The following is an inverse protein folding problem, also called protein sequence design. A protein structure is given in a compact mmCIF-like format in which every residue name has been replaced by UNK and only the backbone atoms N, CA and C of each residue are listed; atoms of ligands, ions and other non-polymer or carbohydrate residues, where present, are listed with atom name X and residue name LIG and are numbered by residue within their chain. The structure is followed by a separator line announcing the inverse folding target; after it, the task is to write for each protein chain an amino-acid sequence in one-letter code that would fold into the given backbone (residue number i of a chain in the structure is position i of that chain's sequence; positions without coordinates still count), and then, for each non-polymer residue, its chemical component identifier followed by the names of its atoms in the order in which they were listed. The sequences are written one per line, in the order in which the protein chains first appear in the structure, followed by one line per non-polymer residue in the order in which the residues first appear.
data_IF_097384613085
#
_entry.id   IF_097384613085
#
_cell.length_a   1.000
_cell.length_b   1.000
_cell.length_c   1.000
_cell.angle_alpha   90.00
_cell.angle_beta   90.00
_cell.angle_gamma   90.00
#
_symmetry.space_group_name_H-M   'P 1'
#
loop_
_entity.id
_entity.type
_entity.pdbx_description
1 polymer ?
#
# COMPACT_ATOMS: atom_id res chain seq x y z
N UNK A 1 0.21 18.51 -1.46
CA UNK A 1 -0.74 17.08 -1.10
C UNK A 1 -1.48 17.29 0.15
N UNK A 2 -1.15 17.92 0.98
CA UNK A 2 -2.26 17.87 2.55
C UNK A 2 -3.42 18.67 2.21
N UNK A 3 -3.61 19.57 1.93
CA UNK A 3 -4.49 19.76 1.07
C UNK A 3 -5.04 19.20 -0.42
N UNK A 4 -5.08 18.12 -0.94
CA UNK A 4 -5.59 17.40 -2.05
C UNK A 4 -6.19 16.26 -0.92
N UNK A 5 -5.39 15.91 0.32
CA UNK A 5 -6.23 14.82 0.95
C UNK A 5 -7.25 15.24 1.94
N UNK A 6 -7.31 16.74 2.20
CA UNK A 6 -8.37 17.51 2.83
C UNK A 6 -9.58 17.52 1.87
N UNK A 7 -9.57 17.84 0.49
CA UNK A 7 -10.29 18.26 -0.18
C UNK A 7 -10.92 16.48 -0.50
N UNK A 8 -10.37 15.59 -0.21
CA UNK A 8 -11.08 13.72 -0.25
C UNK A 8 -11.71 13.38 1.21
N UNK A 9 -11.42 14.50 2.40
CA UNK A 9 -12.28 14.18 3.07
C UNK A 9 -11.50 13.87 4.48
N UNK A 10 -10.38 13.82 4.44
CA UNK A 10 -9.22 13.54 5.62
C UNK A 10 -8.63 15.00 6.37
N UNK A 11 -9.13 15.12 7.92
CA UNK A 11 -8.76 15.82 8.60
C UNK A 11 -7.46 15.86 9.19
N UNK A 12 -6.58 17.07 9.17
CA UNK A 12 -4.93 17.56 10.14
C UNK A 12 -5.64 16.94 11.54
N UNK A 13 -5.03 16.19 12.27
CA UNK A 13 -4.56 16.21 13.43
C UNK A 13 -3.26 16.53 14.30
N UNK A 14 -3.36 17.90 14.60
CA UNK A 14 -2.09 18.48 15.52
C UNK A 14 -1.48 17.86 16.26
N UNK A 15 -1.83 17.16 16.91
CA UNK A 15 -1.51 16.49 18.29
C UNK A 15 -0.65 15.12 17.36
N UNK A 16 -0.61 14.67 16.51
CA UNK A 16 -0.54 13.46 15.94
C UNK A 16 0.38 13.51 14.79
N UNK A 17 0.49 14.91 14.09
CA UNK A 17 1.32 14.93 13.67
C UNK A 17 0.76 14.46 12.15
N UNK A 18 -0.21 14.05 11.81
CA UNK A 18 -0.87 13.16 11.06
C UNK A 18 -2.59 13.26 10.32
N UNK A 19 -2.75 12.99 9.04
CA UNK A 19 -4.10 13.42 8.69
C UNK A 19 -5.00 11.76 8.93
N UNK A 20 -5.80 12.45 9.30
CA UNK A 20 -6.89 10.88 9.45
C UNK A 20 -8.22 10.95 8.92
N UNK A 21 -8.94 9.97 8.17
CA UNK A 21 -9.95 9.55 7.26
C UNK A 21 -10.38 8.40 7.37
N UNK A 22 -11.13 8.07 6.30
CA UNK A 22 -11.56 7.09 5.71
C UNK A 22 -10.83 6.88 4.59
N UNK A 23 -10.37 4.97 4.34
CA UNK A 23 -10.40 4.42 2.98
C UNK A 23 -10.68 2.87 3.18
N UNK A 24 -11.49 3.08 2.17
CA UNK A 24 -12.53 1.58 1.82
C UNK A 24 -13.38 1.06 2.83
N UNK A 25 -13.90 1.76 3.15
CA UNK A 25 -14.73 1.84 4.73
C UNK A 25 -14.21 1.51 5.89
N UNK A 26 -12.49 1.79 6.07
CA UNK A 26 -11.89 2.07 7.38
C UNK A 26 -11.35 3.22 8.09
N UNK A 27 -11.33 3.31 8.59
CA UNK A 27 -10.59 4.83 9.38
C UNK A 27 -9.21 4.36 9.50
N UNK A 28 -8.42 5.49 8.65
CA UNK A 28 -6.84 5.33 8.73
C UNK A 28 -6.56 6.05 9.21
N UNK A 29 -4.95 6.55 9.32
CA UNK A 29 -4.29 7.57 9.52
C UNK A 29 -3.20 7.63 8.52
N UNK A 30 -3.04 8.81 8.45
CA UNK A 30 -2.07 9.14 6.70
C UNK A 30 -0.68 9.71 7.09
N UNK A 31 0.30 9.24 6.51
CA UNK A 31 1.24 10.06 7.05
C UNK A 31 1.99 10.74 5.37
N UNK A 32 2.46 11.67 5.65
CA UNK A 32 3.49 11.88 3.84
C UNK A 32 4.65 12.08 4.04
N UNK A 33 5.53 11.24 3.38
CA UNK A 33 6.99 11.41 3.71
C UNK A 33 7.63 12.41 2.44
N UNK A 34 8.42 13.51 2.62
CA UNK A 34 9.27 14.03 1.49
C UNK A 34 10.21 14.33 1.80
N UNK A 35 10.90 14.25 0.41
CA UNK A 35 12.50 14.17 0.35
C UNK A 35 12.66 15.62 -1.19
N UNK A 36 13.58 16.24 -0.50
CA UNK A 36 13.81 17.96 -1.26
C UNK A 36 12.32 18.84 -1.28
N UNK A 37 11.39 18.78 -0.78
CA UNK A 37 10.01 19.36 -0.75
C UNK A 37 9.15 18.25 -2.03
N UNK A 38 9.91 17.19 -2.16
CA UNK A 38 8.58 16.78 -3.08
C UNK A 38 8.07 14.86 -2.14
N UNK A 39 6.76 15.11 -2.40
CA UNK A 39 6.12 13.75 -1.60
C UNK A 39 6.96 12.39 -2.21
N UNK A 40 7.83 11.48 -1.66
CA UNK A 40 7.63 10.29 -2.07
C UNK A 40 7.05 9.65 -1.79
N UNK A 41 6.77 9.19 -0.66
CA UNK A 41 5.73 8.34 0.08
C UNK A 41 4.93 8.87 0.80
N UNK A 42 3.30 8.17 0.44
CA UNK A 42 2.15 8.26 1.75
C UNK A 42 1.98 7.12 1.96
N UNK A 43 2.08 7.29 3.25
CA UNK A 43 1.88 5.37 4.29
C UNK A 43 0.76 6.24 4.71
N UNK A 44 -0.73 4.90 4.77
CA UNK A 44 -1.82 4.66 5.44
C UNK A 44 -1.57 3.57 6.48
N UNK A 45 -2.00 4.06 7.73
CA UNK A 45 -2.57 2.77 8.63
C UNK A 45 -3.62 2.51 9.25
N UNK A 46 -4.76 1.43 8.77
CA UNK A 46 -5.67 1.27 10.16
C UNK A 46 -6.07 1.56 10.99
N UNK A 47 -6.68 2.23 11.57
CA UNK A 47 -6.65 3.31 13.04
C UNK A 47 -6.94 1.65 13.97
N UNK A 48 -8.03 1.13 13.54
CA UNK A 48 -8.53 -0.39 14.23
C UNK A 48 -7.77 -1.33 13.69
N UNK A 49 -6.99 -2.07 14.83
CA UNK A 49 -6.95 -3.49 14.75
C UNK A 49 -8.33 -4.48 14.32
N UNK A 50 -7.90 -5.80 13.87
CA UNK A 50 -8.93 -6.78 13.71
C UNK A 50 -8.61 -8.16 14.12
N UNK A 51 -9.42 -9.32 13.85
CA UNK A 51 -8.84 -10.29 14.20
C UNK A 51 -8.23 -10.89 13.19
N UNK A 52 -7.54 -12.09 12.91
CA UNK A 52 -7.04 -12.93 11.75
C UNK A 52 -7.80 -13.05 10.58
N UNK A 53 -9.39 -13.52 10.82
CA UNK A 53 -9.99 -13.68 9.89
C UNK A 53 -10.27 -12.64 9.17
N UNK A 54 -10.64 -11.38 9.95
CA UNK A 54 -11.06 -10.29 9.70
C UNK A 54 -9.75 -9.75 9.01
N UNK A 55 -8.39 -9.68 9.36
CA UNK A 55 -7.65 -9.45 8.35
C UNK A 55 -7.42 -9.73 6.67
N UNK A 56 -7.12 -11.15 6.89
CA UNK A 56 -7.37 -11.65 5.71
C UNK A 56 -8.79 -11.50 4.47
N UNK A 57 -9.49 -11.45 5.15
CA UNK A 57 -10.88 -10.78 4.45
C UNK A 57 -10.26 -8.87 3.53
N UNK A 58 -9.71 -8.58 4.64
CA UNK A 58 -9.39 -7.07 4.01
C UNK A 58 -8.29 -7.13 3.02
N UNK A 59 -7.29 -7.52 3.36
CA UNK A 59 -6.13 -8.14 2.66
C UNK A 59 -6.40 -8.27 0.91
N UNK A 60 -7.56 -9.75 1.22
CA UNK A 60 -7.63 -9.81 0.09
C UNK A 60 -9.04 -9.31 -0.86
N UNK A 61 -9.63 -8.48 -0.18
CA UNK A 61 -10.27 -7.14 -0.63
C UNK A 61 -9.33 -6.07 -1.56
N UNK A 62 -8.22 -5.94 -0.93
CA UNK A 62 -6.95 -4.72 -1.07
C UNK A 62 -7.04 -5.34 -2.65
N UNK A 63 -6.27 -6.53 -2.51
CA UNK A 63 -5.73 -7.01 -3.98
C UNK A 63 -6.55 -7.36 -4.99
N UNK A 64 -7.83 -7.91 -4.36
CA UNK A 64 -8.84 -7.70 -5.62
C UNK A 64 -9.38 -6.30 -6.31
N UNK A 65 -9.32 -5.55 -5.67
CA UNK A 65 -9.83 -3.87 -5.45
C UNK A 65 -8.41 -3.55 -6.47
N UNK A 66 -7.14 -3.65 -6.66
CA UNK A 66 -6.33 -2.92 -7.47
C UNK A 66 -6.28 -3.82 -8.45
N UNK A 67 -6.12 -5.63 -8.44
CA UNK A 67 -6.24 -6.16 -9.49
C UNK A 67 -7.09 -5.66 -10.77
N UNK A 68 -8.60 -4.86 -10.33
CA UNK A 68 -9.51 -4.79 -11.38
C UNK A 68 -9.71 -3.62 -11.14
N UNK A 69 -8.79 -2.57 -11.01
CA UNK A 69 -8.36 -1.11 -11.31
C UNK A 69 -7.25 -1.18 -12.73
N UNK A 70 -8.13 -1.05 -13.51
CA UNK A 70 -6.37 -0.55 -14.46
C UNK A 70 -5.63 -0.06 -14.46
N UNK A 71 -5.51 0.68 -13.45
CA UNK A 71 -4.75 2.15 -13.33
C UNK A 71 -3.21 1.24 -12.27
N UNK A 72 -3.79 -0.33 -12.39
CA UNK A 72 -2.55 -0.86 -11.45
C UNK A 72 -2.24 -2.13 -12.55
N UNK A 73 -0.85 -2.86 -12.09
CA UNK A 73 -0.72 -4.03 -12.39
C UNK A 73 -0.35 -4.80 -11.28
N UNK A 74 -0.44 -6.11 -11.03
CA UNK A 74 -0.11 -6.59 -9.61
C UNK A 74 1.45 -7.01 -10.21
N UNK A 75 2.47 -6.57 -9.18
CA UNK A 75 3.69 -7.31 -8.69
C UNK A 75 3.92 -8.78 -9.27
N UNK A 76 2.75 -9.62 -8.63
CA UNK A 76 3.15 -11.33 -8.53
C UNK A 76 1.74 -11.50 -8.52
N UNK A 77 1.73 -12.76 -9.51
CA UNK A 77 0.72 -13.55 -9.23
C UNK A 77 0.07 -14.06 -7.99
N UNK A 78 -0.95 -14.23 -7.57
CA UNK A 78 -1.74 -14.80 -6.66
C UNK A 78 -1.21 -14.63 -5.65
N UNK A 79 -1.39 -12.87 -5.07
CA UNK A 79 -1.00 -12.45 -4.06
C UNK A 79 -2.11 -12.60 -2.59
N UNK A 80 -3.08 -12.97 -3.05
CA UNK A 80 -4.50 -13.80 -2.06
C UNK A 80 -3.64 -14.31 -1.12
N UNK A 81 -4.13 -14.15 0.12
CA UNK A 81 -4.09 -15.47 0.93
C UNK A 81 -4.95 -16.46 1.08
N UNK A 82 -4.70 -17.50 1.14
CA UNK A 82 -5.35 -18.59 1.47
C UNK A 82 -6.34 -18.59 2.57
N UNK A 83 -7.58 -19.11 2.96
CA UNK A 83 -8.31 -19.26 3.63
C UNK A 83 -7.82 -20.49 5.11
N UNK A 84 -7.04 -21.26 4.33
CA UNK A 84 -6.52 -22.43 5.13
C UNK A 84 -4.93 -21.55 5.92
N UNK A 85 -4.63 -20.70 5.77
CA UNK A 85 -3.12 -19.81 5.63
C UNK A 85 -3.39 -19.67 7.67
N UNK A 86 -2.76 -19.98 8.52
CA UNK A 86 -2.58 -19.78 9.75
C UNK A 86 -1.23 -18.48 9.77
N UNK A 87 -2.47 -17.20 9.63
CA UNK A 87 -1.17 -16.35 9.87
C UNK A 87 -0.68 -16.30 10.98
N UNK A 88 -1.37 -16.00 12.59
CA UNK A 88 -0.55 -15.75 13.89
C UNK A 88 0.38 -16.84 13.80
N UNK A 89 0.29 -18.36 12.93
CA UNK A 89 1.21 -19.13 13.19
C UNK A 89 2.65 -18.66 12.79
N UNK A 90 2.28 -18.55 11.07
CA UNK A 90 3.51 -18.04 9.68
C UNK A 90 4.36 -16.81 10.84
N UNK A 91 3.39 -15.99 10.99
CA UNK A 91 3.93 -14.90 11.42
C UNK A 91 5.00 -15.00 12.57
N UNK A 92 4.63 -15.50 13.86
CA UNK A 92 4.79 -15.73 15.19
C UNK A 92 5.94 -16.88 14.59
N UNK A 93 6.21 -17.93 14.33
CA UNK A 93 7.34 -18.75 14.17
C UNK A 93 7.96 -19.59 12.89
N UNK A 94 7.40 -18.68 11.77
CA UNK A 94 8.34 -18.59 10.56
C UNK A 94 8.52 -17.33 10.11
N UNK A 95 7.94 -16.23 10.93
CA UNK A 95 8.93 -14.59 10.83
C UNK A 95 8.04 -14.23 8.71
N UNK A 96 6.97 -15.10 8.63
CA UNK A 96 6.38 -14.45 7.57
C UNK A 96 5.89 -13.42 7.44
N UNK A 97 6.14 -12.70 6.38
CA UNK A 97 5.15 -11.12 6.37
C UNK A 97 4.42 -11.31 4.64
N UNK A 98 3.12 -11.16 5.05
CA UNK A 98 2.49 -10.65 4.40
C UNK A 98 2.15 -9.57 3.06
N UNK A 99 2.34 -9.38 1.94
CA UNK A 99 2.72 -8.12 1.31
C UNK A 99 1.91 -8.25 -0.08
N UNK A 100 1.58 -7.18 -0.57
CA UNK A 100 1.15 -7.02 -2.03
C UNK A 100 1.54 -6.03 -2.86
N UNK A 101 1.99 -6.41 -3.78
CA UNK A 101 2.07 -4.99 -4.75
C UNK A 101 2.13 -4.80 -6.06
N UNK A 102 1.23 -3.95 -6.38
CA UNK A 102 1.02 -3.15 -7.65
C UNK A 102 1.75 -1.76 -8.75
N UNK A 103 2.40 -2.06 -9.61
CA UNK A 103 2.64 -1.06 -10.09
C UNK A 103 1.46 0.29 -10.51
N UNK A 104 2.22 1.40 -10.52
CA UNK A 104 0.67 2.55 -11.40
C UNK A 104 1.42 2.58 -12.24
N UNK A 105 0.13 1.89 -13.44
CA UNK A 105 0.47 2.14 -14.69
C UNK A 105 -0.57 3.92 -14.97
N UNK A 106 -0.30 4.46 -15.75
CA UNK A 106 -1.00 5.88 -16.04
C UNK A 106 -2.54 5.45 -16.59
N UNK A 107 -3.29 5.96 -17.21
CA UNK A 107 -4.60 5.73 -17.81
C UNK A 107 -4.30 5.34 -19.17
N UNK A 108 -3.28 6.18 -19.81
CA UNK A 108 -2.56 6.05 -21.22
C UNK A 108 -2.61 4.62 -21.20
N UNK A 109 -1.70 3.84 -20.47
CA UNK A 109 -0.52 2.82 -20.52
C UNK A 109 -0.68 1.15 -20.41
N UNK A 110 -2.47 1.13 -20.44
CA UNK A 110 -2.75 -0.41 -20.79
C UNK A 110 -2.76 -1.05 -21.76
N UNK A 111 -2.21 -0.69 -22.75
CA UNK A 111 -1.87 -1.34 -24.12
C UNK A 111 -0.29 -1.21 -24.17
N UNK A 112 0.35 -0.68 -23.94
CA UNK A 112 1.88 -0.55 -23.86
C UNK A 112 2.31 -1.67 -23.32
N UNK A 113 2.10 -1.65 -21.88
CA UNK A 113 2.91 -2.75 -20.66
C UNK A 113 1.94 -4.25 -20.85
N UNK A 114 1.09 -4.24 -21.23
CA UNK A 114 0.59 -5.44 -21.07
C UNK A 114 1.39 -6.56 -22.03
N UNK A 115 2.15 -6.24 -22.64
CA UNK A 115 3.31 -6.92 -23.03
C UNK A 115 4.98 -6.95 -23.18
N UNK A 116 4.93 -6.50 -21.79
CA UNK A 116 6.33 -6.10 -21.17
C UNK A 116 6.29 -7.17 -20.17
N UNK A 117 7.39 -7.50 -19.69
CA UNK A 117 7.90 -8.39 -18.83
C UNK A 117 8.34 -7.13 -16.93
N UNK A 118 8.13 -8.05 -16.14
CA UNK A 118 8.11 -7.72 -14.67
C UNK A 118 9.48 -6.77 -14.53
N UNK A 119 10.44 -6.94 -15.42
CA UNK A 119 11.70 -6.38 -14.74
C UNK A 119 11.74 -4.82 -15.92
N UNK A 120 11.00 -5.47 -17.42
CA UNK A 120 10.81 -4.10 -18.07
C UNK A 120 10.06 -2.81 -17.04
N UNK A 121 8.56 -3.52 -16.31
CA UNK A 121 7.89 -2.32 -15.41
C UNK A 121 8.43 -1.61 -14.56
N UNK A 122 9.18 -2.41 -14.06
CA UNK A 122 10.19 -2.18 -12.50
C UNK A 122 11.10 -0.80 -12.94
N UNK A 123 11.42 -0.41 -13.68
CA UNK A 123 12.50 -0.03 -14.65
C UNK A 123 11.52 1.26 -15.41
N UNK A 124 9.86 0.95 -15.84
CA UNK A 124 9.19 1.98 -16.24
C UNK A 124 8.45 2.85 -15.39
N UNK A 125 7.68 1.64 -14.65
CA UNK A 125 6.50 2.32 -13.42
C UNK A 125 7.61 2.93 -11.93
N UNK A 126 7.99 3.94 -11.79
CA UNK A 126 8.65 4.51 -11.03
C UNK A 126 7.23 4.85 -9.70
N UNK A 127 6.52 4.61 -9.63
CA UNK A 127 5.10 4.69 -9.05
C UNK A 127 4.44 3.38 -8.50
N UNK A 128 4.40 3.22 -7.14
CA UNK A 128 4.06 1.85 -6.83
C UNK A 128 3.23 1.89 -5.87
N UNK A 129 1.90 0.84 -5.66
CA UNK A 129 1.48 1.30 -4.10
C UNK A 129 1.84 -0.50 -3.73
N UNK A 130 2.06 -0.54 -2.52
CA UNK A 130 1.80 -2.29 -2.06
C UNK A 130 1.52 -1.67 -0.46
N UNK A 131 0.85 -3.51 0.19
CA UNK A 131 0.33 -3.34 1.58
C UNK A 131 1.05 -4.56 2.23
N UNK A 132 0.71 -4.27 3.81
CA UNK A 132 1.69 -5.38 4.45
C UNK A 132 0.42 -5.55 6.05
N UNK A 133 0.38 -7.03 5.97
CA UNK A 133 0.24 -7.42 7.41
C UNK A 133 0.60 -6.70 8.57
N UNK A 134 0.28 -5.57 9.33
CA UNK A 134 1.20 -5.56 10.82
C UNK A 134 0.16 -6.08 12.57
N UNK A 135 1.39 -6.72 13.13
CA UNK A 135 0.79 -7.25 14.50
C UNK A 135 1.01 -6.38 15.62
N UNK A 136 -0.12 -6.39 16.21
CA UNK A 136 0.31 -5.89 17.67
C UNK A 136 -0.62 -6.72 18.39
N UNK A 137 0.38 -7.48 19.45
CA UNK A 137 -0.17 -8.42 19.97
C UNK A 137 -1.54 -9.72 19.79
N UNK A 138 -0.93 -10.27 18.47
CA UNK A 138 -2.30 -10.87 18.21
C UNK A 138 -3.65 -10.70 17.37
N UNK A 139 -3.29 -9.37 17.31
CA UNK A 139 -4.75 -7.80 16.52
C UNK A 139 -4.20 -7.15 15.45
N UNK A 140 -4.43 -7.31 14.08
CA UNK A 140 -3.93 -7.44 12.77
C UNK A 140 -4.54 -5.68 12.19
N UNK A 141 -3.73 -5.47 12.02
CA UNK A 141 -3.98 -3.94 10.81
C UNK A 141 -2.59 -3.67 9.33
N UNK A 142 -3.42 -3.24 8.62
CA UNK A 142 -2.94 -2.94 7.25
C UNK A 142 -2.44 -1.85 7.42
N UNK A 143 -1.21 -2.12 6.67
CA UNK A 143 -0.06 -0.44 6.55
C UNK A 143 -0.21 -0.68 4.95
N UNK A 144 -0.36 0.81 4.36
CA UNK A 144 -0.55 0.64 2.88
C UNK A 144 0.64 1.61 2.58
N UNK A 145 1.14 1.69 1.46
CA UNK A 145 2.57 2.60 1.39
C UNK A 145 2.34 3.16 -0.23
N UNK A 146 2.05 4.50 -0.91
CA UNK A 146 2.02 4.87 -2.30
C UNK A 146 3.40 5.30 -2.54
N UNK A 147 4.27 4.86 -3.32
CA UNK A 147 5.57 5.26 -3.57
C UNK A 147 5.75 5.88 -4.98
N UNK A 148 6.47 6.64 -5.01
CA UNK A 148 7.21 7.73 -5.80
C UNK A 148 8.35 7.79 -6.15
N UNK A 149 8.99 6.69 -6.39
CA UNK A 149 10.43 6.59 -6.93
C UNK A 149 11.11 7.90 -7.26
N UNK A 150 10.44 8.64 -8.31
CA UNK A 150 10.99 9.61 -9.17
C UNK A 150 11.37 11.06 -8.15
N UNK A 151 10.45 11.16 -6.90
CA UNK A 151 10.99 12.15 -5.67
C UNK A 151 12.01 11.65 -4.75
N UNK A 152 12.33 10.31 -4.51
CA UNK A 152 13.40 9.90 -3.70
C UNK A 152 14.86 10.36 -4.20
N UNK A 153 15.51 10.59 -3.24
CA UNK A 153 16.83 10.80 -3.30
C UNK A 153 17.61 9.63 -3.71
N UNK A 154 18.50 9.21 -4.78
CA UNK A 154 18.86 8.21 -5.05
C UNK A 154 20.55 8.43 -4.40
N UNK A 155 21.63 9.06 -3.65
CA UNK A 155 22.16 8.84 -2.76
C UNK A 155 23.52 9.36 -3.84
N UNK A 156 23.02 9.75 -5.23
CA UNK A 156 24.22 10.25 -6.20
C UNK A 156 24.83 11.74 -5.84
N UNK A 157 24.15 12.65 -4.73
CA UNK A 157 24.39 13.89 -4.51
C UNK A 157 25.34 13.51 -2.95
N UNK A 158 26.19 12.31 -2.65
CA UNK A 158 26.85 12.53 -1.68
C UNK A 158 27.91 12.14 -1.72
#
# INVERSE_FOLDING_TARGET
MIQKLKAKGFTYNATLDMLEGEFNGQPVRVTVVTDNNKVYRICLIDENNCSESQIKIRFNTLCRQFENNKKYLPMKDNQEISESEDISYEMLVHKKEYQAGFYQIGPEGTTSFLDKSLEELEQISKKVVWFTIGDHYGQYYIIMYYDNYNNQANGEDL
#
